data_IF_658312995250
#
_entry.id   IF_658312995250
#
_cell.length_a   1.000
_cell.length_b   1.000
_cell.length_c   1.000
_cell.angle_alpha   90.00
_cell.angle_beta   90.00
_cell.angle_gamma   90.00
#
_symmetry.space_group_name_H-M   'P 1'
#
loop_
_entity.id
_entity.type
_entity.pdbx_description
1 polymer ?
#
# COMPACT_ATOMS: atom_id res chain seq x y z
N UNK A 1 -2.35 -2.42 -13.40
CA UNK A 1 -2.66 -1.48 -12.02
C UNK A 1 -3.32 -0.21 -13.00
N UNK A 2 -4.43 0.57 -12.40
CA UNK A 2 -4.96 2.00 -12.87
C UNK A 2 -4.94 3.09 -11.68
N UNK A 3 -5.36 4.25 -12.41
CA UNK A 3 -5.33 5.55 -11.48
C UNK A 3 -6.38 5.15 -9.85
N UNK A 4 -6.17 5.49 -9.11
CA UNK A 4 -6.91 5.49 -7.53
C UNK A 4 -8.11 6.17 -8.26
N UNK A 5 -9.73 5.19 -7.63
CA UNK A 5 -11.07 5.18 -7.81
C UNK A 5 -10.99 5.31 -6.21
N UNK A 6 -10.94 5.93 -5.72
CA UNK A 6 -10.97 6.28 -3.78
C UNK A 6 -12.93 5.46 -3.60
N UNK A 7 -13.63 5.64 -4.13
CA UNK A 7 -14.55 5.30 -3.84
C UNK A 7 -14.26 3.75 -3.80
N UNK A 8 -14.03 2.93 -5.04
CA UNK A 8 -13.71 1.76 -4.89
C UNK A 8 -13.06 1.18 -4.42
N UNK A 9 -12.07 1.72 -4.37
CA UNK A 9 -10.47 1.49 -3.29
C UNK A 9 -10.97 1.42 -1.76
N UNK A 10 -11.59 2.21 -1.17
CA UNK A 10 -12.32 2.34 -0.03
C UNK A 10 -12.95 0.96 0.45
N UNK A 11 -13.64 0.50 -0.96
CA UNK A 11 -14.70 -0.61 -0.63
C UNK A 11 -13.79 -1.92 -0.94
N UNK A 12 -13.06 -1.64 -1.26
CA UNK A 12 -11.95 -2.98 -1.31
C UNK A 12 -10.98 -2.89 -0.06
N UNK A 13 -10.77 -1.76 0.57
CA UNK A 13 -10.31 -1.99 1.48
C UNK A 13 -11.31 -2.39 3.23
N UNK A 14 -12.52 -1.68 2.92
CA UNK A 14 -13.25 -2.05 3.84
C UNK A 14 -13.64 -3.63 3.90
N UNK A 15 -14.14 -4.31 2.78
CA UNK A 15 -13.64 -5.66 2.22
C UNK A 15 -13.19 -6.24 3.40
N UNK A 16 -12.06 -6.32 3.35
CA UNK A 16 -10.90 -6.79 4.94
C UNK A 16 -11.06 -6.40 6.23
N UNK A 17 -12.06 -5.67 6.47
CA UNK A 17 -12.00 -5.13 7.99
C UNK A 17 -12.54 -6.45 8.36
N UNK A 18 -11.58 -6.58 9.63
CA UNK A 18 -12.15 -7.56 11.14
C UNK A 18 -11.52 -9.32 10.20
N UNK A 19 -11.34 -9.19 9.34
CA UNK A 19 -10.31 -10.60 8.52
C UNK A 19 -9.32 -10.49 8.57
N UNK A 20 -9.12 -12.13 8.66
CA UNK A 20 -6.80 -12.40 9.04
C UNK A 20 -6.42 -12.37 7.47
N UNK A 21 -5.62 -11.07 7.27
CA UNK A 21 -4.86 -11.02 6.11
C UNK A 21 -3.22 -10.97 5.62
N UNK A 22 -2.76 -11.17 5.13
CA UNK A 22 -1.19 -10.63 4.69
C UNK A 22 -1.38 -9.91 3.99
N UNK A 23 -0.13 -9.00 4.52
CA UNK A 23 -0.15 -7.52 4.32
C UNK A 23 1.41 -7.24 3.91
N UNK A 24 1.61 -6.90 2.46
CA UNK A 24 3.18 -6.45 1.75
C UNK A 24 2.84 -5.17 2.28
N UNK A 25 4.35 -4.44 3.02
CA UNK A 25 4.53 -3.47 2.79
C UNK A 25 5.79 -2.66 1.95
N UNK A 26 6.26 -1.66 1.14
CA UNK A 26 7.55 -1.74 0.79
C UNK A 26 7.36 -0.32 0.72
N UNK A 27 8.37 0.53 0.92
CA UNK A 27 9.10 1.55 0.55
C UNK A 27 10.21 1.91 -0.30
N UNK A 28 10.53 2.41 -1.22
CA UNK A 28 11.92 2.85 -1.64
C UNK A 28 11.81 3.53 -2.08
N UNK A 29 12.90 4.78 -1.50
CA UNK A 29 13.56 5.44 -1.93
C UNK A 29 14.81 5.51 -2.60
N UNK A 30 15.72 4.11 -2.04
CA UNK A 30 16.53 4.18 -2.18
C UNK A 30 17.49 2.80 -3.34
N UNK A 31 16.80 2.55 -4.12
CA UNK A 31 17.21 1.98 -5.15
C UNK A 31 17.41 1.99 -6.18
N UNK A 32 16.95 3.86 -6.48
CA UNK A 32 17.11 4.58 -7.58
C UNK A 32 17.95 5.78 -6.94
N UNK A 33 17.90 6.79 -6.02
CA UNK A 33 18.92 7.69 -5.24
C UNK A 33 20.15 7.29 -5.14
N UNK A 34 20.44 6.16 -5.01
CA UNK A 34 21.91 5.77 -5.00
C UNK A 34 22.73 5.74 -6.43
N UNK A 35 21.65 5.84 -7.57
CA UNK A 35 21.95 5.76 -8.90
C UNK A 35 22.15 7.14 -9.42
N UNK A 36 21.61 7.87 -8.63
CA UNK A 36 21.33 9.58 -9.18
C UNK A 36 22.07 10.68 -8.26
N UNK A 37 22.87 9.76 -7.17
CA UNK A 37 23.43 11.17 -6.01
C UNK A 37 22.09 12.24 -5.48
N UNK A 38 21.21 11.65 -5.51
CA UNK A 38 19.85 12.49 -4.97
C UNK A 38 19.42 11.84 -3.54
N UNK A 39 19.79 12.61 -2.51
CA UNK A 39 19.51 11.35 -1.21
C UNK A 39 19.72 10.16 -0.62
N UNK A 40 19.45 9.37 0.57
CA UNK A 40 19.58 8.67 1.11
C UNK A 40 19.17 7.58 0.81
N UNK A 41 19.68 6.24 0.34
CA UNK A 41 18.70 5.01 0.20
C UNK A 41 18.30 4.49 1.31
N UNK A 42 16.97 5.08 1.75
CA UNK A 42 16.18 4.39 2.80
C UNK A 42 14.77 3.56 2.42
N UNK A 43 14.60 2.60 2.88
CA UNK A 43 13.43 1.68 2.41
C UNK A 43 13.17 1.03 3.72
N UNK A 44 11.13 0.72 3.81
CA UNK A 44 11.33 -0.19 4.77
C UNK A 44 10.17 -1.64 4.16
N UNK A 45 10.11 -3.11 4.71
CA UNK A 45 9.67 -3.72 3.99
C UNK A 45 9.26 -4.47 5.03
N UNK A 46 8.10 -5.13 4.71
CA UNK A 46 7.66 -6.32 5.38
C UNK A 46 6.54 -7.38 4.27
N UNK A 47 6.98 -8.66 4.49
CA UNK A 47 6.17 -9.38 3.14
C UNK A 47 5.45 -10.19 3.93
N UNK A 48 4.17 -10.79 3.64
CA UNK A 48 3.17 -12.13 4.69
C UNK A 48 3.44 -11.86 5.97
N UNK A 49 3.08 -10.30 6.33
CA UNK A 49 2.82 -9.98 7.83
C UNK A 49 1.22 -10.21 8.11
N UNK A 50 1.14 -11.30 8.93
CA UNK A 50 -0.36 -11.85 9.53
C UNK A 50 -0.84 -10.65 10.16
N UNK A 51 -1.98 -9.89 9.61
CA UNK A 51 -2.88 -9.10 10.68
C UNK A 51 -3.97 -8.87 10.44
N UNK A 52 -4.92 -8.53 11.46
CA UNK A 52 -6.10 -8.30 11.19
C UNK A 52 -6.48 -6.47 11.41
N UNK A 53 -7.15 -5.64 10.87
CA UNK A 53 -7.44 -4.17 11.06
C UNK A 53 -9.25 -4.13 11.34
N UNK A 54 -9.27 -3.44 12.15
CA UNK A 54 -10.81 -2.80 12.75
C UNK A 54 -10.87 -1.96 11.76
N UNK A 55 -10.20 -0.89 11.24
CA UNK A 55 -11.16 0.29 10.45
C UNK A 55 -9.78 0.41 9.43
N UNK A 56 -10.07 0.82 8.32
CA UNK A 56 -9.42 1.49 6.75
C UNK A 56 -10.06 2.27 6.49
N UNK A 57 -9.15 3.78 5.94
CA UNK A 57 -9.49 4.73 5.24
C UNK A 57 -8.43 5.28 4.47
N UNK A 58 -9.14 5.77 3.08
CA UNK A 58 -8.20 6.16 2.48
C UNK A 58 -8.75 8.00 2.01
N UNK A 59 -7.44 8.66 2.16
CA UNK A 59 -7.86 9.69 2.27
C UNK A 59 -6.75 10.49 1.39
N UNK A 60 -7.14 12.38 1.01
CA UNK A 60 -6.47 12.97 -0.13
C UNK A 60 -7.35 12.67 -1.24
N UNK A 61 -6.39 14.28 -2.00
CA UNK A 61 -7.06 14.26 -3.52
C UNK A 61 -5.82 13.89 -4.69
N UNK A 62 -5.37 12.83 -4.35
CA UNK A 62 -4.13 12.32 -5.18
C UNK A 62 -3.35 13.29 -4.66
N UNK A 63 -1.56 12.67 -4.61
CA UNK A 63 -1.31 11.58 -4.46
C UNK A 63 -2.58 10.98 -2.99
N UNK A 64 -2.47 9.77 -2.40
CA UNK A 64 -3.55 9.39 -1.55
C UNK A 64 -2.87 9.00 -0.27
N UNK A 65 -3.39 8.72 0.93
CA UNK A 65 -2.91 8.23 2.07
C UNK A 65 -3.67 7.30 2.23
N UNK A 66 -3.46 5.80 3.12
CA UNK A 66 -4.08 4.55 3.61
C UNK A 66 -3.46 4.38 4.63
N UNK A 67 -4.25 4.42 5.88
CA UNK A 67 -4.52 3.69 7.39
C UNK A 67 -5.33 2.86 7.57
N UNK A 68 -4.46 1.68 8.03
CA UNK A 68 -4.82 0.69 8.71
C UNK A 68 -5.24 0.69 9.79
N UNK A 69 -6.25 0.64 11.00
CA UNK A 69 -6.34 0.54 12.25
C UNK A 69 -6.14 -0.86 12.83
N UNK A 70 -5.08 -1.08 13.36
CA UNK A 70 -4.87 -2.65 14.11
C UNK A 70 -5.76 -2.80 15.44
N UNK A 71 -5.62 -3.98 15.97
CA UNK A 71 -6.01 -3.80 17.74
C UNK A 71 -4.73 -3.15 18.25
N UNK A 72 -3.79 -3.25 18.04
CA UNK A 72 -2.22 -2.56 18.58
C UNK A 72 -1.71 -1.58 17.51
N UNK A 73 -1.63 -0.41 17.62
CA UNK A 73 -0.71 0.17 16.46
C UNK A 73 -1.35 0.37 15.00
N UNK A 74 -1.00 0.90 13.95
CA UNK A 74 -1.73 1.09 12.65
C UNK A 74 -0.31 0.80 11.79
N UNK A 75 -1.25 -0.04 10.56
CA UNK A 75 -0.21 0.12 8.86
C UNK A 75 -0.41 1.99 8.57
N UNK A 76 0.62 2.55 7.63
CA UNK A 76 0.12 3.65 7.38
C UNK A 76 0.95 3.87 6.12
N UNK A 77 0.20 4.04 4.70
CA UNK A 77 1.12 4.04 3.86
C UNK A 77 0.35 5.56 2.66
N UNK A 78 1.81 6.67 2.60
CA UNK A 78 1.49 7.72 1.64
C UNK A 78 1.86 7.65 0.59
N UNK A 79 1.34 8.26 -0.55
CA UNK A 79 1.82 8.46 -1.97
C UNK A 79 1.33 7.82 -2.99
N UNK A 80 -0.16 7.01 -2.50
CA UNK A 80 -0.64 5.65 -3.13
C UNK A 80 -1.21 6.60 -4.59
N UNK A 81 -0.86 6.28 -5.85
CA UNK A 81 -1.38 7.17 -6.82
C UNK A 81 -2.38 5.48 -7.85
N UNK A 82 -1.89 4.74 -7.84
CA UNK A 82 -2.18 3.48 -8.16
C UNK A 82 -3.20 2.15 -7.85
N UNK A 83 -4.07 1.79 -8.10
CA UNK A 83 -4.48 0.51 -7.63
C UNK A 83 -4.33 -0.89 -8.86
N UNK A 84 -5.02 -1.79 -8.19
CA UNK A 84 -5.37 -2.82 -9.12
C UNK A 84 -6.12 -3.72 -8.14
N UNK A 85 -6.98 -4.61 -8.33
CA UNK A 85 -7.76 -5.58 -7.78
C UNK A 85 -7.35 -7.21 -8.89
N UNK A 86 -6.92 -8.16 -8.00
CA UNK A 86 -6.02 -9.08 -9.63
C UNK A 86 -7.39 -10.09 -9.51
N UNK A 87 -6.88 -11.22 -9.99
CA UNK A 87 -7.68 -12.41 -10.35
C UNK A 87 -8.06 -13.80 -9.22
N UNK A 88 -6.74 -13.16 -7.99
CA UNK A 88 -6.91 -14.05 -6.91
C UNK A 88 -7.73 -12.92 -5.84
N UNK A 89 -8.16 -11.84 -6.52
CA UNK A 89 -9.26 -11.28 -5.11
C UNK A 89 -7.68 -10.27 -4.26
N UNK A 90 -6.39 -10.19 -4.48
CA UNK A 90 -5.88 -9.30 -3.54
C UNK A 90 -5.79 -7.61 -4.24
N UNK A 91 -5.99 -6.58 -2.80
CA UNK A 91 -6.36 -5.34 -3.15
C UNK A 91 -4.46 -5.07 -3.87
N UNK A 92 -3.76 -4.36 -4.26
CA UNK A 92 -2.56 -4.35 -4.83
C UNK A 92 -2.54 -2.64 -5.38
N UNK A 93 -1.99 -1.74 -3.76
CA UNK A 93 -1.90 -0.62 -4.37
C UNK A 93 -0.57 -0.04 -4.42
N UNK A 94 -0.42 0.85 -5.21
CA UNK A 94 1.08 1.31 -5.78
C UNK A 94 1.04 2.93 -5.58
N UNK A 95 2.41 3.72 -5.38
CA UNK A 95 2.45 4.53 -5.39
C UNK A 95 4.16 4.84 -6.33
N UNK A 96 3.91 5.40 -7.51
CA UNK A 96 4.92 5.81 -8.25
C UNK A 96 5.37 7.39 -8.38
N UNK A 97 6.57 7.39 -8.14
CA UNK A 97 7.55 8.58 -8.72
C UNK A 97 7.57 9.47 -9.67
N UNK A 98 7.93 10.05 -10.07
CA UNK A 98 7.52 11.08 -11.57
C UNK A 98 8.39 10.30 -12.60
N UNK A 99 9.28 9.02 -12.69
CA UNK A 99 9.85 8.53 -13.23
C UNK A 99 9.20 7.21 -13.15
N UNK A 100 7.96 6.94 -12.87
CA UNK A 100 6.81 5.66 -13.04
C UNK A 100 7.56 4.55 -12.30
N UNK A 101 8.68 4.97 -11.58
CA UNK A 101 9.10 3.83 -10.73
C UNK A 101 8.37 3.56 -9.35
N UNK A 102 8.74 1.95 -8.57
CA UNK A 102 7.61 1.91 -7.39
C UNK A 102 8.15 2.77 -6.40
N UNK A 103 7.36 3.70 -5.70
CA UNK A 103 7.88 4.83 -4.52
C UNK A 103 7.52 3.83 -3.06
N UNK A 104 5.86 3.26 -3.15
CA UNK A 104 5.30 2.38 -2.18
C UNK A 104 4.34 1.74 -2.76
N UNK A 105 4.68 0.63 -1.99
CA UNK A 105 3.79 -0.44 -2.33
C UNK A 105 2.87 -1.16 -0.79
N UNK A 106 1.54 -0.67 -0.85
CA UNK A 106 0.66 -1.75 0.47
C UNK A 106 0.14 -2.46 -0.54
N UNK A 107 -0.25 -3.78 -0.09
CA UNK A 107 -0.95 -5.00 -0.70
C UNK A 107 -1.14 -5.73 0.24
N UNK A 108 -2.69 -6.15 -0.01
CA UNK A 108 -3.88 -6.96 1.04
C UNK A 108 -4.08 -8.11 0.30
N UNK A 109 -3.86 -9.32 1.12
CA UNK A 109 -4.55 -10.53 0.47
C UNK A 109 -4.49 -11.14 1.81
N UNK A 110 -5.99 -12.26 1.37
CA UNK A 110 -6.50 -13.63 2.29
C UNK A 110 -5.46 -14.56 1.88
N UNK A 111 -4.35 -14.44 1.00
CA UNK A 111 -3.25 -15.75 1.07
C UNK A 111 -1.88 -14.92 1.01
N UNK A 112 -0.57 -15.86 1.60
CA UNK A 112 0.56 -15.33 1.18
C UNK A 112 0.82 -15.10 0.08
N UNK A 113 1.45 -13.78 -0.65
CA UNK A 113 2.23 -13.23 -1.76
C UNK A 113 3.39 -13.89 -1.98
#
# INVERSE_FOLDING_TARGET
>A
MKIIDQKHVQAELDRFINVEVFVHLETTNGAYAGHHNTGLAVGAFIRNVPLKYERAKIVGNGPYRIGLKLKHGWVYAEGVTHYEVDDKNRLLLAGLNPEGKLAVALQISQEPF
#
